data_IF_255472012893
#
_entry.id   IF_255472012893
#
_cell.length_a   1.000
_cell.length_b   1.000
_cell.length_c   1.000
_cell.angle_alpha   90.00
_cell.angle_beta   90.00
_cell.angle_gamma   90.00
#
_symmetry.space_group_name_H-M   'P 1'
#
loop_
_entity.id
_entity.type
_entity.pdbx_description
1 polymer ?
#
# COMPACT_ATOMS: atom_id res chain seq x y z
N UNK A 1 1.87 -18.64 7.97
CA UNK A 1 2.53 -17.44 8.14
C UNK A 1 1.79 -16.02 8.03
N UNK A 2 2.08 -14.75 8.82
CA UNK A 2 1.20 -13.74 8.86
C UNK A 2 1.36 -13.11 7.98
N UNK A 3 0.19 -12.21 7.63
CA UNK A 3 0.20 -11.43 6.56
C UNK A 3 -0.57 -9.88 7.05
N UNK A 4 -0.30 -8.82 6.83
CA UNK A 4 -0.82 -7.32 6.79
C UNK A 4 -1.13 -6.80 5.39
N UNK A 5 -2.24 -6.56 5.34
CA UNK A 5 -3.07 -5.51 4.34
C UNK A 5 -2.96 -4.25 4.44
N UNK A 6 -2.66 -3.62 3.99
CA UNK A 6 -2.99 -1.79 4.09
C UNK A 6 -3.15 -0.83 2.56
N UNK A 7 -4.48 -0.50 2.96
CA UNK A 7 -4.96 0.65 2.09
C UNK A 7 -4.58 2.24 2.47
N UNK A 8 -4.77 2.87 1.47
CA UNK A 8 -5.15 4.09 1.35
C UNK A 8 -6.13 4.83 1.17
N UNK A 9 -7.16 4.94 2.26
CA UNK A 9 -8.92 5.68 1.96
C UNK A 9 -8.37 7.41 1.66
N UNK A 10 -9.46 7.75 1.10
CA UNK A 10 -9.30 9.49 1.11
C UNK A 10 -9.07 10.50 0.04
N UNK A 11 -8.54 11.18 0.16
CA UNK A 11 -8.04 12.14 -1.05
C UNK A 11 -6.44 11.67 -0.78
N UNK A 12 -5.31 11.97 -1.64
CA UNK A 12 -4.25 11.63 -2.09
C UNK A 12 -3.47 12.70 -1.38
N UNK A 13 -2.58 12.75 -0.71
CA UNK A 13 -2.05 13.90 -0.27
C UNK A 13 -0.64 13.42 -0.18
N UNK A 14 0.97 14.26 -0.22
CA UNK A 14 2.24 14.19 -0.47
C UNK A 14 2.71 13.51 0.59
N UNK A 15 3.00 12.55 1.01
CA UNK A 15 3.78 11.42 1.82
C UNK A 15 3.28 10.51 2.18
N UNK A 16 2.01 9.76 1.59
CA UNK A 16 1.37 8.94 1.49
C UNK A 16 2.56 6.95 1.02
N UNK A 17 3.32 7.57 -0.22
CA UNK A 17 4.42 6.72 -0.46
C UNK A 17 5.08 6.48 0.60
N UNK A 18 5.89 7.83 1.07
CA UNK A 18 6.76 7.73 1.90
C UNK A 18 6.64 6.75 3.75
N UNK A 19 4.74 6.70 3.88
CA UNK A 19 4.77 5.90 5.07
C UNK A 19 4.61 4.66 4.67
N UNK A 20 3.95 4.50 3.27
CA UNK A 20 3.50 2.81 2.97
C UNK A 20 5.09 2.58 2.50
N UNK A 21 6.27 3.23 2.03
CA UNK A 21 7.47 3.03 1.96
C UNK A 21 7.82 2.13 3.68
N UNK A 22 8.36 3.48 4.17
CA UNK A 22 8.43 3.03 5.41
C UNK A 22 7.70 2.15 6.35
N UNK A 23 7.03 1.85 6.45
CA UNK A 23 6.32 0.13 7.23
C UNK A 23 6.70 -0.67 6.02
N UNK A 24 6.80 -0.96 5.18
CA UNK A 24 6.96 -2.00 3.75
C UNK A 24 8.27 -2.50 4.19
N UNK A 25 9.46 -1.42 4.05
CA UNK A 25 10.86 -2.00 4.84
C UNK A 25 11.04 -2.34 6.28
N UNK A 26 10.17 -1.47 7.12
CA UNK A 26 10.46 -1.93 8.53
C UNK A 26 10.00 -3.48 8.93
N UNK A 27 8.81 -3.95 8.22
CA UNK A 27 8.91 -5.45 8.18
C UNK A 27 9.14 -5.79 7.97
N UNK A 28 10.14 -5.72 6.51
CA UNK A 28 10.76 -6.52 5.52
C UNK A 28 12.25 -6.68 6.55
N UNK A 29 12.32 -5.72 7.09
CA UNK A 29 13.87 -5.64 8.12
C UNK A 29 14.13 -6.53 9.22
N UNK A 30 12.75 -6.57 9.95
CA UNK A 30 12.64 -7.34 11.13
C UNK A 30 12.10 -9.05 10.93
N UNK A 31 12.04 -9.15 9.93
CA UNK A 31 11.25 -10.62 9.30
C UNK A 31 10.24 -10.46 9.75
N UNK A 32 9.25 -9.44 9.83
CA UNK A 32 8.32 -9.38 9.90
C UNK A 32 6.82 -10.08 9.03
N UNK A 33 5.85 -9.75 9.36
CA UNK A 33 4.47 -10.42 8.34
C UNK A 33 5.02 -9.85 6.78
N UNK A 34 4.43 -10.61 5.71
CA UNK A 34 4.38 -10.31 4.46
C UNK A 34 3.20 -8.93 4.61
N UNK A 35 4.03 -8.02 3.88
CA UNK A 35 2.48 -6.73 3.20
C UNK A 35 1.99 -7.11 2.02
N UNK A 36 1.01 -6.70 1.73
CA UNK A 36 -0.22 -6.89 0.92
C UNK A 36 -0.90 -5.48 0.76
N UNK A 37 -1.30 -4.89 -0.73
CA UNK A 37 -1.33 -3.78 -0.67
C UNK A 37 -2.61 -3.45 -1.15
N UNK A 38 -4.13 -3.37 -0.94
CA UNK A 38 -5.41 -3.10 -1.08
C UNK A 38 -5.16 -2.06 -2.26
N UNK A 39 -5.77 -2.51 -3.30
CA UNK A 39 -5.61 -0.76 -4.37
C UNK A 39 -6.73 -0.76 -4.88
N UNK A 40 -7.00 0.64 -5.13
CA UNK A 40 -7.72 2.01 -5.13
C UNK A 40 -8.86 1.97 -3.63
N UNK A 41 -8.03 1.76 -2.70
CA UNK A 41 -9.10 1.95 -1.27
C UNK A 41 -10.20 0.85 -0.87
N UNK A 42 -11.21 1.07 -0.60
CA UNK A 42 -12.02 0.46 -0.55
C UNK A 42 -12.86 0.06 -1.35
N UNK A 43 -12.55 0.39 -2.48
CA UNK A 43 -13.30 -0.09 -4.23
C UNK A 43 -12.45 -1.27 -4.42
N UNK A 44 -11.23 -1.39 -4.70
CA UNK A 44 -10.76 -2.32 -4.85
C UNK A 44 -10.41 -3.67 -4.08
N UNK A 45 -10.76 -3.31 -2.36
CA UNK A 45 -11.20 -4.40 -1.19
C UNK A 45 -12.92 -5.17 -1.44
N UNK A 46 -13.97 -4.54 -2.11
CA UNK A 46 -15.11 -4.91 -2.47
C UNK A 46 -15.28 -5.76 -3.46
N UNK A 47 -13.66 -5.30 -4.48
CA UNK A 47 -13.72 -5.94 -5.67
C UNK A 47 -13.90 -7.53 -5.43
N UNK A 48 -14.30 -8.54 -6.47
CA UNK A 48 -14.13 -10.24 -6.30
C UNK A 48 -13.59 -10.69 -7.62
N UNK A 49 -12.58 -11.09 -7.73
CA UNK A 49 -11.34 -10.96 -6.40
C UNK A 49 -11.02 -9.62 -5.49
N UNK A 50 -10.55 -9.05 -4.60
CA UNK A 50 -10.25 -8.22 -4.07
C UNK A 50 -8.89 -7.46 -4.86
N UNK A 51 -8.33 -6.69 -5.29
CA UNK A 51 -7.23 -6.05 -6.16
C UNK A 51 -6.06 -5.62 -4.88
N UNK A 52 -5.40 -6.36 -5.60
CA UNK A 52 -4.20 -6.88 -4.22
C UNK A 52 -2.61 -6.69 -4.69
N UNK A 53 -1.69 -5.78 -4.31
CA UNK A 53 -0.06 -6.01 -4.84
C UNK A 53 0.15 -6.25 -3.78
N UNK A 54 1.39 -7.38 -3.99
CA UNK A 54 2.64 -7.79 -2.94
C UNK A 54 3.57 -6.39 -2.88
N UNK A 55 3.93 -6.21 -1.73
CA UNK A 55 4.38 -5.09 -0.89
C UNK A 55 5.59 -5.58 -0.50
N UNK A 56 6.92 -5.50 -1.33
CA UNK A 56 8.27 -5.56 -1.03
C UNK A 56 9.02 -4.51 -1.12
N UNK A 57 10.42 -4.77 -0.46
CA UNK A 57 11.27 -3.35 -0.72
C UNK A 57 11.95 -3.17 -2.41
N UNK A 58 11.34 -4.13 -3.11
CA UNK A 58 11.68 -4.03 -4.79
C UNK A 58 10.03 -3.10 -5.40
N UNK A 59 9.09 -3.86 -4.72
CA UNK A 59 8.01 -2.65 -5.43
C UNK A 59 7.85 -1.18 -4.72
N UNK A 60 8.63 -0.59 -3.30
CA UNK A 60 8.50 0.70 -3.23
C UNK A 60 9.90 1.02 -3.14
N UNK A 61 10.16 0.47 -3.62
CA UNK A 61 11.54 1.10 -4.57
C UNK A 61 11.50 2.59 -5.52
N UNK A 62 12.20 3.92 -5.30
CA UNK A 62 11.64 5.13 -6.33
C UNK A 62 10.53 5.31 -5.92
N UNK A 63 9.27 5.19 -5.20
CA UNK A 63 8.24 5.27 -4.96
C UNK A 63 7.77 6.97 -4.12
N UNK A 64 9.29 7.34 -3.77
CA UNK A 64 9.31 8.44 -2.78
C UNK A 64 9.28 10.11 -3.72
N UNK A 65 9.37 10.11 -4.89
CA UNK A 65 8.96 10.99 -6.23
C UNK A 65 7.88 10.69 -6.45
N UNK A 66 6.77 9.96 -6.00
CA UNK A 66 5.68 9.83 -6.69
C UNK A 66 4.69 10.61 -6.06
N UNK A 67 3.82 11.14 -7.07
CA UNK A 67 2.75 12.05 -6.46
C UNK A 67 1.05 11.12 -5.67
N UNK A 68 0.71 11.26 -4.59
CA UNK A 68 -0.38 10.49 -3.93
C UNK A 68 0.31 9.23 -3.46
N UNK A 69 0.07 8.05 -3.71
CA UNK A 69 0.19 6.57 -3.48
C UNK A 69 -0.08 5.74 -4.41
N UNK A 70 1.14 4.76 -4.26
CA UNK A 70 1.06 3.66 -5.54
C UNK A 70 0.07 2.56 -5.54
N UNK A 71 -0.78 2.25 -4.52
CA UNK A 71 -1.96 1.75 -4.35
C UNK A 71 -3.14 2.60 -4.47
N UNK A 72 -3.00 3.55 -5.01
CA UNK A 72 -4.49 4.58 -5.18
C UNK A 72 -5.37 4.77 -4.29
N UNK A 73 -6.07 6.05 -4.66
CA UNK A 73 -7.45 6.30 -3.64
C UNK A 73 -8.53 6.47 -4.33
N UNK A 74 -9.63 6.27 -3.37
CA UNK A 74 -11.00 6.54 -3.65
C UNK A 74 -11.54 7.57 -2.40
N UNK A 75 -12.10 8.64 -3.20
CA UNK A 75 -12.72 9.56 -2.30
C UNK A 75 -14.30 9.59 -2.49
N UNK A 76 -14.74 8.31 -2.70
CA UNK A 76 -16.28 8.65 -3.07
C UNK A 76 -16.72 7.46 -2.40
N UNK A 77 -16.85 7.38 -1.20
CA UNK A 77 -17.32 7.09 -0.36
C UNK A 77 -19.06 7.11 -0.17
#
# INVERSE_FOLDING_TARGET
MKKIAVLTGGGDCPGLNAVLRSLVLTLEGAGGPEVVGLCDAYHGLLDDPPRVMHLDGKTVDGILVEGGTILGTSNSG
#
